data_IF_529067360067
#
_entry.id   IF_529067360067
#
_cell.length_a   1.000
_cell.length_b   1.000
_cell.length_c   1.000
_cell.angle_alpha   90.00
_cell.angle_beta   90.00
_cell.angle_gamma   90.00
#
_symmetry.space_group_name_H-M   'P 1'
#
loop_
_entity.id
_entity.type
_entity.pdbx_description
1 polymer ?
#
# COMPACT_ATOMS: atom_id res chain seq x y z
N UNK A 1 -24.45 -34.94 5.52
CA UNK A 1 -23.28 -33.67 4.73
C UNK A 1 -23.60 -32.67 5.03
N UNK A 2 -22.45 -31.67 5.89
CA UNK A 2 -22.46 -30.80 6.27
C UNK A 2 -21.59 -30.26 4.50
N UNK A 3 -22.36 -29.39 3.90
CA UNK A 3 -21.64 -28.49 2.83
C UNK A 3 -20.81 -27.52 3.54
N UNK A 4 -19.79 -27.54 3.13
CA UNK A 4 -18.68 -26.44 3.33
C UNK A 4 -19.38 -25.29 3.30
N UNK A 5 -19.62 -24.16 3.71
CA UNK A 5 -19.69 -22.78 3.48
C UNK A 5 -18.54 -22.23 3.07
N UNK A 6 -18.66 -21.98 1.49
CA UNK A 6 -17.94 -21.66 0.53
C UNK A 6 -17.32 -20.42 0.35
N UNK A 7 -18.10 -19.29 1.04
CA UNK A 7 -17.63 -18.01 0.56
C UNK A 7 -17.65 -16.99 2.06
N UNK A 8 -16.59 -17.79 2.82
CA UNK A 8 -16.20 -16.67 4.18
C UNK A 8 -14.69 -16.39 3.46
N UNK A 9 -15.31 -14.77 2.74
CA UNK A 9 -13.42 -14.25 2.45
C UNK A 9 -12.71 -14.30 3.75
N UNK A 10 -11.74 -14.55 3.67
CA UNK A 10 -10.75 -15.04 5.04
C UNK A 10 -10.45 -13.32 5.26
N UNK A 11 -10.54 -13.25 6.46
CA UNK A 11 -10.51 -12.13 7.40
C UNK A 11 -9.11 -11.46 7.24
N UNK A 12 -7.84 -12.11 6.61
CA UNK A 12 -6.73 -11.54 6.46
C UNK A 12 -6.48 -11.00 5.39
N UNK A 13 -7.64 -11.42 4.35
CA UNK A 13 -7.90 -10.63 2.76
C UNK A 13 -8.36 -9.37 3.27
N UNK A 14 -9.20 -9.15 4.14
CA UNK A 14 -9.81 -7.97 4.45
C UNK A 14 -8.40 -7.14 4.97
N UNK A 15 -7.82 -7.46 6.01
CA UNK A 15 -6.84 -7.18 6.76
C UNK A 15 -6.10 -6.47 5.96
N UNK A 16 -5.37 -7.67 5.18
CA UNK A 16 -4.73 -6.90 3.76
C UNK A 16 -4.75 -5.56 2.38
N UNK A 17 -6.04 -6.45 2.48
CA UNK A 17 -6.37 -5.06 1.41
C UNK A 17 -7.01 -3.86 1.90
N UNK A 18 -7.05 -3.89 3.26
CA UNK A 18 -7.33 -2.58 4.26
C UNK A 18 -6.48 -1.83 4.58
N UNK A 19 -5.29 -2.53 5.20
CA UNK A 19 -3.80 -1.79 4.88
C UNK A 19 -3.68 -1.59 3.79
N UNK A 20 -3.62 -1.96 2.69
CA UNK A 20 -2.77 -1.38 1.46
C UNK A 20 -3.82 -0.12 1.04
N UNK A 21 -5.28 -0.44 1.45
CA UNK A 21 -5.52 0.91 1.01
C UNK A 21 -5.68 2.08 1.60
N UNK A 22 -4.80 2.09 3.19
CA UNK A 22 -4.56 2.76 3.93
C UNK A 22 -3.26 3.58 3.77
N UNK A 23 -2.59 2.73 3.12
CA UNK A 23 -1.13 3.07 3.01
C UNK A 23 -1.73 4.57 1.74
N UNK A 24 -2.25 3.97 0.39
CA UNK A 24 -2.73 4.45 -1.00
C UNK A 24 -3.61 5.68 -0.10
N UNK A 25 -4.16 5.48 1.05
CA UNK A 25 -4.48 6.98 1.31
C UNK A 25 -3.62 7.85 1.77
N UNK A 26 -2.57 7.89 2.49
CA UNK A 26 -1.58 8.12 3.31
C UNK A 26 -0.55 8.77 2.17
N UNK A 27 -0.54 8.11 1.40
CA UNK A 27 0.29 8.83 0.01
C UNK A 27 -0.63 9.62 -1.08
N UNK A 28 -1.99 9.44 -0.76
CA UNK A 28 -2.78 10.34 -1.29
C UNK A 28 -3.00 11.94 -0.61
N UNK A 29 -2.44 12.19 0.75
CA UNK A 29 -2.72 12.84 1.65
C UNK A 29 -1.34 13.65 1.95
N UNK A 30 -0.35 12.99 1.22
CA UNK A 30 0.89 13.30 1.07
C UNK A 30 1.33 14.06 -0.05
N UNK A 31 0.63 13.84 -1.24
CA UNK A 31 0.34 14.72 -2.28
C UNK A 31 -0.59 15.66 -2.84
N UNK A 32 -1.36 15.50 -1.69
CA UNK A 32 -2.12 16.71 -1.65
C UNK A 32 -1.62 17.77 -0.72
N UNK A 33 -0.45 17.10 0.26
CA UNK A 33 0.03 18.14 1.37
C UNK A 33 1.29 18.87 0.15
N UNK A 34 1.36 18.36 -0.48
CA UNK A 34 2.28 19.18 -1.63
C UNK A 34 1.75 20.04 -2.57
N UNK A 35 0.24 19.60 -3.04
CA UNK A 35 -0.30 20.27 -4.51
C UNK A 35 -0.28 21.75 -2.96
N UNK A 36 -0.93 21.46 -1.92
CA UNK A 36 -0.91 22.70 -1.27
C UNK A 36 -0.19 23.88 -1.40
N UNK A 37 1.02 23.05 -0.81
CA UNK A 37 2.75 24.09 -0.79
C UNK A 37 2.78 24.28 -2.34
N UNK A 38 2.69 24.19 -3.60
CA UNK A 38 2.42 24.59 -4.75
C UNK A 38 1.46 25.78 -4.82
N UNK A 39 0.16 25.75 -4.18
CA UNK A 39 -0.98 26.77 -3.97
C UNK A 39 -0.57 28.01 -3.50
N UNK A 40 -0.26 27.63 -2.21
CA UNK A 40 -0.37 28.80 -1.25
C UNK A 40 0.98 28.77 -0.35
N UNK A 41 2.26 28.04 -0.46
CA UNK A 41 3.53 28.16 0.30
C UNK A 41 4.22 28.39 -0.99
N UNK A 42 5.90 28.37 -0.76
CA UNK A 42 7.17 28.36 -1.79
C UNK A 42 7.45 27.38 -1.31
N UNK A 43 7.41 26.49 -2.50
CA UNK A 43 8.12 24.76 -2.78
C UNK A 43 9.51 25.60 -2.87
N UNK A 44 10.47 24.38 -1.89
CA UNK A 44 12.10 24.21 -2.32
C UNK A 44 12.86 24.67 -4.01
N UNK A 45 11.68 23.74 -4.25
CA UNK A 45 11.78 24.10 -6.01
C UNK A 45 10.54 23.46 -6.91
N UNK A 46 9.59 23.78 -7.44
CA UNK A 46 8.47 24.10 -8.23
C UNK A 46 8.43 22.84 -9.15
N UNK A 47 9.89 22.34 -10.08
CA UNK A 47 9.87 21.31 -11.13
C UNK A 47 10.04 19.93 -9.98
N UNK A 48 10.59 20.06 -8.93
CA UNK A 48 10.66 18.85 -7.66
C UNK A 48 9.11 18.41 -7.04
N UNK A 49 8.78 19.54 -6.64
CA UNK A 49 7.48 19.36 -5.92
C UNK A 49 6.47 19.33 -7.35
N UNK A 50 6.10 19.37 -8.43
CA UNK A 50 5.17 18.90 -9.49
C UNK A 50 5.43 17.46 -9.36
N UNK A 51 6.53 16.96 -9.59
CA UNK A 51 6.83 15.76 -10.12
C UNK A 51 6.83 14.75 -8.61
N UNK A 52 6.85 15.22 -7.37
CA UNK A 52 7.05 14.65 -6.38
C UNK A 52 4.62 14.29 -6.12
N UNK A 53 4.21 15.28 -6.73
CA UNK A 53 2.76 15.07 -6.64
C UNK A 53 2.48 14.71 -7.39
N UNK A 54 3.21 14.36 -8.76
CA UNK A 54 2.17 13.31 -10.00
C UNK A 54 2.61 11.94 -9.29
N UNK A 55 3.88 11.35 -8.85
CA UNK A 55 4.12 10.06 -8.30
C UNK A 55 3.08 9.86 -6.90
N UNK A 56 3.27 11.10 -6.21
CA UNK A 56 2.65 10.21 -4.88
C UNK A 56 0.61 10.33 -5.55
N UNK A 57 0.00 11.10 -5.63
CA UNK A 57 -1.05 10.67 -6.49
C UNK A 57 -1.16 10.10 -7.36
N UNK A 58 -0.35 9.62 -8.41
CA UNK A 58 -0.24 8.62 -9.44
C UNK A 58 -0.39 7.02 -8.50
N UNK A 59 0.65 7.12 -7.80
CA UNK A 59 0.73 6.19 -6.75
C UNK A 59 0.28 5.96 -5.89
N UNK A 60 -0.62 6.59 -5.48
CA UNK A 60 -1.89 6.52 -4.09
C UNK A 60 -3.38 5.84 -5.73
N UNK A 61 -3.39 6.54 -6.68
CA UNK A 61 -4.54 5.81 -7.50
C UNK A 61 -3.95 4.36 -7.78
N UNK A 62 -3.21 3.88 -8.53
CA UNK A 62 -1.97 2.54 -8.50
C UNK A 62 -2.33 1.56 -7.01
N UNK A 63 -2.23 2.09 -6.14
CA UNK A 63 -2.59 1.24 -4.70
C UNK A 63 -4.10 1.14 -4.68
N UNK A 64 -4.24 2.07 -4.68
CA UNK A 64 -6.01 1.72 -4.43
C UNK A 64 -6.47 0.89 -5.71
N UNK A 65 -5.77 0.74 -6.83
CA UNK A 65 -6.23 -0.42 -7.68
C UNK A 65 -5.99 -1.64 -7.31
N UNK A 66 -4.71 -1.91 -6.52
CA UNK A 66 -4.06 -2.87 -6.39
C UNK A 66 -4.40 -3.57 -4.98
N UNK A 67 -5.00 -2.64 -4.17
CA UNK A 67 -5.82 -2.82 -2.99
C UNK A 67 -7.24 -3.51 -3.63
N UNK A 68 -8.20 -3.24 -4.61
CA UNK A 68 -9.29 -3.40 -4.97
C UNK A 68 -9.11 -4.67 -5.89
N UNK A 69 -7.76 -5.01 -6.39
CA UNK A 69 -7.43 -5.86 -7.23
C UNK A 69 -7.16 -7.73 -6.11
N UNK A 70 -6.18 -7.23 -4.97
CA UNK A 70 -5.91 -8.25 -3.83
C UNK A 70 -7.67 -8.81 -3.09
N UNK A 71 -8.72 -7.72 -3.01
CA UNK A 71 -9.91 -7.90 -2.29
C UNK A 71 -10.80 -8.79 -3.25
N UNK A 72 -10.30 -8.36 -4.90
CA UNK A 72 -11.06 -9.23 -5.93
C UNK A 72 -10.29 -10.74 -5.47
N UNK A 73 -9.66 -11.12 -5.76
CA UNK A 73 -8.77 -12.27 -5.78
C UNK A 73 -7.60 -12.61 -6.77
N UNK A 74 -7.44 -11.66 -7.90
CA UNK A 74 -6.60 -11.62 -8.84
C UNK A 74 -5.01 -11.90 -8.20
N UNK A 75 -4.16 -12.58 -9.18
CA UNK A 75 -2.74 -13.19 -9.43
C UNK A 75 -1.52 -11.89 -8.56
N UNK A 76 -2.12 -10.87 -10.20
CA UNK A 76 -1.44 -9.85 -10.33
C UNK A 76 -1.12 -8.90 -9.41
N UNK A 77 -1.77 -8.65 -8.43
CA UNK A 77 -1.61 -7.31 -7.41
C UNK A 77 -0.76 -7.42 -6.48
N UNK A 78 -0.32 -9.35 -5.96
CA UNK A 78 0.68 -9.04 -5.56
C UNK A 78 1.73 -9.27 -5.13
N UNK A 79 2.33 -9.11 -6.60
CA UNK A 79 3.85 -8.82 -6.77
C UNK A 79 3.82 -7.05 -7.18
N UNK A 80 2.60 -6.19 -7.80
CA UNK A 80 2.66 -4.90 -7.02
C UNK A 80 2.84 -4.75 -6.08
N UNK A 81 1.84 -5.13 -4.76
CA UNK A 81 2.49 -4.42 -3.62
C UNK A 81 3.37 -4.89 -2.68
N UNK A 82 3.67 -6.17 -3.19
CA UNK A 82 5.56 -6.57 -2.45
C UNK A 82 6.61 -5.50 -2.77
N UNK A 83 5.73 -5.21 -4.34
CA UNK A 83 7.22 -4.21 -4.52
C UNK A 83 7.16 -2.70 -4.25
N UNK A 84 5.75 -2.10 -3.62
CA UNK A 84 5.51 -1.59 -2.92
C UNK A 84 6.00 -1.16 -1.50
N UNK A 85 6.27 -2.01 -1.34
CA UNK A 85 6.23 -2.86 0.21
C UNK A 85 7.83 -2.87 0.86
N UNK A 86 8.38 -3.20 -0.40
CA UNK A 86 10.19 -3.01 -0.19
C UNK A 86 10.24 -1.52 -0.28
N UNK A 87 9.72 -1.20 -1.62
CA UNK A 87 10.02 0.69 -1.82
C UNK A 87 10.01 1.49 -0.12
N UNK A 88 8.88 1.19 0.86
CA UNK A 88 8.48 1.59 1.60
C UNK A 88 9.47 1.09 3.01
N UNK A 89 10.03 0.12 3.05
CA UNK A 89 11.14 0.15 4.02
C UNK A 89 12.53 0.31 3.61
N UNK A 90 12.57 0.73 2.31
CA UNK A 90 14.16 0.97 1.93
C UNK A 90 13.70 2.64 2.41
N UNK A 91 12.59 3.26 2.13
CA UNK A 91 12.25 4.68 2.82
C UNK A 91 12.15 4.98 3.81
N UNK A 92 12.00 3.88 4.57
CA UNK A 92 11.92 4.10 5.87
C UNK A 92 12.99 3.77 7.10
N UNK A 93 13.94 2.93 6.45
CA UNK A 93 15.35 2.68 6.82
C UNK A 93 15.80 4.34 7.03
N UNK A 94 16.52 5.13 6.06
CA UNK A 94 16.76 6.35 6.70
C UNK A 94 16.59 7.73 7.98
N UNK A 95 14.88 6.93 8.02
CA UNK A 95 14.13 7.99 9.05
C UNK A 95 14.30 7.18 10.15
N UNK A 96 15.21 5.71 10.27
CA UNK A 96 15.28 5.24 11.54
C UNK A 96 16.70 5.57 12.10
N UNK A 97 17.37 5.89 11.02
CA UNK A 97 18.89 5.90 11.25
C UNK A 97 19.09 7.39 10.96
N UNK A 98 18.37 8.83 11.28
CA UNK A 98 18.09 9.97 11.38
C UNK A 98 17.52 10.22 13.12
N UNK A 99 17.06 8.87 13.49
CA UNK A 99 16.04 9.12 14.77
C UNK A 99 15.07 9.41 14.86
N UNK A 100 14.47 9.91 13.77
CA UNK A 100 12.95 9.93 13.68
C UNK A 100 11.92 8.51 13.89
N UNK A 101 12.80 7.77 14.91
CA UNK A 101 11.97 6.62 15.03
C UNK A 101 10.52 6.33 14.58
N UNK A 102 9.71 7.13 15.27
CA UNK A 102 7.96 7.60 15.10
C UNK A 102 7.88 7.16 13.63
N UNK A 103 8.28 8.46 13.04
CA UNK A 103 8.22 8.31 11.54
C UNK A 103 8.42 7.07 10.75
N UNK A 104 9.94 6.84 10.88
CA UNK A 104 10.47 5.55 10.48
C UNK A 104 9.32 4.07 10.43
N UNK A 105 9.13 4.08 11.98
CA UNK A 105 8.26 2.53 12.46
C UNK A 105 6.57 2.96 11.94
N UNK A 106 6.07 4.23 11.90
CA UNK A 106 4.95 4.21 10.93
C UNK A 106 4.45 3.59 9.49
N UNK A 107 5.81 4.61 9.15
CA UNK A 107 6.29 3.43 7.65
C UNK A 107 6.19 2.51 7.13
N UNK A 108 7.26 1.67 8.40
CA UNK A 108 7.83 -0.02 7.95
C UNK A 108 6.69 -0.70 8.84
N UNK A 109 5.66 -0.54 9.93
CA UNK A 109 4.98 -1.42 10.23
C UNK A 109 3.55 -1.63 9.64
N UNK A 110 3.19 -1.05 8.68
CA UNK A 110 2.08 -1.31 7.55
C UNK A 110 2.91 -2.59 6.53
N UNK A 111 3.93 -2.19 6.09
CA UNK A 111 4.49 -2.31 5.15
C UNK A 111 5.43 -3.89 5.68
N UNK A 112 5.44 -4.19 7.21
CA UNK A 112 6.03 -5.75 7.48
C UNK A 112 4.45 -6.23 7.39
N UNK A 113 3.37 -5.73 7.95
CA UNK A 113 2.44 -6.16 7.96
C UNK A 113 1.77 -6.88 6.78
N UNK A 114 1.61 -6.19 5.63
CA UNK A 114 1.31 -6.29 4.47
C UNK A 114 2.04 -7.81 3.84
N UNK A 115 3.68 -7.56 3.83
CA UNK A 115 4.49 -8.30 3.68
C UNK A 115 3.89 -10.35 4.42
N UNK A 116 3.80 -10.35 5.45
CA UNK A 116 3.60 -11.41 6.58
C UNK A 116 2.37 -11.98 5.56
N UNK A 117 1.08 -10.87 5.84
CA UNK A 117 -0.27 -11.18 5.01
C UNK A 117 0.17 -11.93 3.47
N UNK A 118 0.64 -11.18 2.59
CA UNK A 118 0.97 -11.80 1.21
C UNK A 118 1.22 -13.21 0.93
N UNK A 119 2.20 -13.33 1.92
CA UNK A 119 3.14 -15.01 1.96
C UNK A 119 2.00 -15.86 3.15
N UNK A 120 0.57 -15.58 3.97
CA UNK A 120 -0.26 -16.69 4.44
C UNK A 120 -0.89 -17.49 3.46
N UNK A 121 -0.62 -18.47 3.49
CA UNK A 121 -1.66 -19.79 3.23
C UNK A 121 -2.74 -19.37 2.64
N UNK A 122 -3.54 -18.92 3.59
CA UNK A 122 -5.12 -18.69 2.80
C UNK A 122 -5.09 -16.96 1.89
N UNK A 123 -4.37 -16.16 2.00
CA UNK A 123 -4.30 -15.51 0.90
C UNK A 123 -3.63 -15.96 -0.20
N UNK A 124 -2.71 -16.89 -0.05
CA UNK A 124 -2.52 -17.89 -1.87
C UNK A 124 -3.48 -18.68 -2.11
N UNK A 125 -4.22 -18.67 -1.42
CA UNK A 125 -5.51 -20.22 -1.82
C UNK A 125 -6.60 -19.36 -2.73
N UNK A 126 -6.73 -17.49 -1.76
CA UNK A 126 -7.59 -16.68 -2.34
C UNK A 126 -7.25 -16.41 -3.86
N UNK A 127 -6.23 -15.86 -3.82
CA UNK A 127 -5.62 -14.85 -4.90
C UNK A 127 -5.43 -16.46 -5.97
N UNK A 128 -5.04 -17.43 -5.95
CA UNK A 128 -4.77 -18.13 -6.72
C UNK A 128 -6.07 -18.83 -7.32
N UNK A 129 -7.24 -18.72 -7.05
CA UNK A 129 -8.47 -18.89 -7.62
C UNK A 129 -8.60 -18.17 -9.09
N UNK A 130 -8.23 -19.24 -10.14
CA UNK A 130 -8.35 -19.10 -11.36
C UNK A 130 -10.02 -19.00 -11.38
N UNK A 131 -10.48 -17.69 -11.63
CA UNK A 131 -11.61 -17.22 -12.62
C UNK A 131 -11.97 -18.07 -13.65
N UNK A 132 -12.82 -19.16 -13.42
CA UNK A 132 -13.15 -19.75 -15.07
C UNK A 132 -13.94 -18.47 -15.62
#
# INVERSE_FOLDING_TARGET
MSTPSRDVRPREIAVLAGTVVLEALALAVAGLRLVWTLLFEQPLTVGGTVFLVLVLLGGALWLLHVGRGLWRGFRWPRAAALVVQLFVLVLALPLLQAGQWVLGLVLAAPAVVVLLLLFRPAVLAWTSRTVR
#
